data_IF_113836383793
#
_entry.id   IF_113836383793
#
_cell.length_a   1.000
_cell.length_b   1.000
_cell.length_c   1.000
_cell.angle_alpha   90.00
_cell.angle_beta   90.00
_cell.angle_gamma   90.00
#
_symmetry.space_group_name_H-M   'P 1'
#
loop_
_entity.id
_entity.type
_entity.pdbx_description
1 polymer ?
2 non-polymer ?
3 non-polymer ?
4 water ?
#
# COMPACT_ATOMS: atom_id res chain seq x y z
N UNK A 21 4.21 -11.68 -12.58
CA UNK A 21 3.15 -11.05 -11.74
C UNK A 21 2.12 -10.33 -12.61
N UNK A 22 0.86 -10.39 -12.17
CA UNK A 22 -0.23 -9.75 -12.88
C UNK A 22 -1.29 -9.33 -11.88
N UNK A 23 -0.93 -8.41 -10.99
CA UNK A 23 -1.82 -7.92 -9.95
C UNK A 23 -2.93 -7.04 -10.55
N UNK A 24 -2.72 -6.60 -11.80
CA UNK A 24 -3.70 -5.77 -12.48
C UNK A 24 -4.93 -6.62 -12.77
N UNK A 25 -4.69 -7.91 -12.98
CA UNK A 25 -5.76 -8.86 -13.26
C UNK A 25 -6.66 -9.03 -12.04
N UNK A 26 -6.11 -8.79 -10.86
CA UNK A 26 -6.87 -8.91 -9.62
C UNK A 26 -7.86 -7.76 -9.47
N UNK A 27 -8.85 -7.94 -8.60
CA UNK A 27 -9.84 -6.91 -8.39
C UNK A 27 -9.28 -5.64 -7.77
N UNK A 28 -10.10 -4.60 -7.56
CA UNK A 28 -9.67 -3.33 -6.98
C UNK A 28 -9.56 -3.36 -5.45
N UNK A 29 -10.07 -4.43 -4.84
CA UNK A 29 -10.04 -4.53 -3.39
C UNK A 29 -8.80 -5.16 -2.77
N UNK A 30 -7.94 -4.31 -2.23
CA UNK A 30 -6.72 -4.76 -1.57
C UNK A 30 -6.92 -4.55 -0.08
N UNK A 31 -6.39 -5.47 0.72
CA UNK A 31 -6.55 -5.41 2.17
C UNK A 31 -5.29 -5.67 2.98
N UNK A 32 -5.01 -4.78 3.93
CA UNK A 32 -3.86 -4.91 4.81
C UNK A 32 -4.18 -6.00 5.85
N UNK A 33 -3.16 -6.71 6.30
CA UNK A 33 -3.33 -7.75 7.31
C UNK A 33 -2.00 -8.00 8.01
N UNK A 34 -1.90 -7.60 9.29
CA UNK A 34 -0.69 -7.77 10.10
C UNK A 34 -0.10 -9.17 9.96
N UNK A 35 1.21 -9.22 9.71
CA UNK A 35 1.89 -10.50 9.53
C UNK A 35 2.01 -11.32 10.80
N UNK A 36 1.68 -10.71 11.94
CA UNK A 36 1.76 -11.43 13.21
C UNK A 36 0.44 -12.13 13.54
N UNK A 37 -0.54 -12.01 12.65
CA UNK A 37 -1.85 -12.63 12.88
C UNK A 37 -2.17 -13.63 11.76
N UNK A 38 -1.36 -14.70 11.64
CA UNK A 38 -1.52 -15.74 10.63
C UNK A 38 -2.87 -16.45 10.64
N UNK A 39 -3.60 -16.31 11.75
CA UNK A 39 -4.91 -16.94 11.85
C UNK A 39 -5.91 -16.26 10.92
N UNK A 40 -5.72 -14.97 10.69
CA UNK A 40 -6.62 -14.21 9.83
C UNK A 40 -6.25 -14.27 8.35
N UNK A 41 -5.00 -14.66 8.06
CA UNK A 41 -4.53 -14.76 6.68
C UNK A 41 -5.58 -15.37 5.74
N UNK A 42 -6.01 -16.59 6.06
CA UNK A 42 -7.00 -17.31 5.26
C UNK A 42 -8.27 -16.52 5.00
N UNK A 43 -8.82 -15.90 6.04
CA UNK A 43 -10.04 -15.11 5.89
C UNK A 43 -9.79 -13.91 4.99
N UNK A 44 -8.68 -13.22 5.26
CA UNK A 44 -8.30 -12.05 4.48
C UNK A 44 -8.16 -12.35 2.99
N UNK A 45 -7.37 -13.36 2.66
CA UNK A 45 -7.16 -13.74 1.27
C UNK A 45 -8.47 -14.07 0.58
N UNK A 46 -9.39 -14.68 1.33
CA UNK A 46 -10.69 -15.05 0.79
C UNK A 46 -11.63 -13.85 0.64
N UNK A 47 -11.41 -12.84 1.47
CA UNK A 47 -12.26 -11.64 1.43
C UNK A 47 -11.79 -10.57 0.44
N UNK A 48 -10.49 -10.48 0.22
CA UNK A 48 -9.93 -9.47 -0.68
C UNK A 48 -9.45 -9.99 -2.03
N UNK A 49 -9.18 -9.05 -2.94
CA UNK A 49 -8.68 -9.38 -4.26
C UNK A 49 -7.19 -9.63 -4.11
N UNK A 50 -6.55 -8.79 -3.31
CA UNK A 50 -5.13 -8.91 -3.04
C UNK A 50 -4.92 -8.60 -1.58
N UNK A 51 -4.05 -9.37 -0.95
CA UNK A 51 -3.77 -9.17 0.46
C UNK A 51 -2.38 -8.61 0.68
N UNK A 52 -2.31 -7.52 1.43
CA UNK A 52 -1.04 -6.90 1.74
C UNK A 52 -0.62 -7.34 3.15
N UNK A 53 0.29 -8.30 3.23
CA UNK A 53 0.78 -8.76 4.51
C UNK A 53 1.70 -7.67 5.02
N UNK A 54 1.38 -7.14 6.19
CA UNK A 54 2.12 -6.03 6.78
C UNK A 54 3.17 -6.39 7.82
N UNK A 55 4.36 -5.84 7.62
CA UNK A 55 5.52 -6.03 8.50
C UNK A 55 5.90 -4.65 9.03
N UNK A 56 5.11 -3.65 8.67
CA UNK A 56 5.39 -2.29 9.10
C UNK A 56 4.50 -1.92 10.28
N UNK A 57 4.05 -0.66 10.30
CA UNK A 57 3.23 -0.15 11.39
C UNK A 57 2.01 -0.99 11.76
N UNK A 58 1.76 -2.06 11.01
CA UNK A 58 0.63 -2.91 11.33
C UNK A 58 1.02 -3.97 12.34
N UNK A 59 2.29 -3.99 12.74
CA UNK A 59 2.79 -4.98 13.70
C UNK A 59 3.70 -4.33 14.74
N UNK A 60 3.42 -4.60 16.02
CA UNK A 60 4.21 -4.05 17.13
C UNK A 60 5.70 -4.31 16.95
N UNK A 61 6.51 -3.32 17.30
CA UNK A 61 7.96 -3.42 17.17
C UNK A 61 8.56 -4.64 17.85
N UNK A 62 7.78 -5.30 18.69
CA UNK A 62 8.23 -6.48 19.41
C UNK A 62 7.65 -7.75 18.80
N UNK A 63 6.64 -7.58 17.96
CA UNK A 63 5.99 -8.72 17.30
C UNK A 63 6.50 -8.93 15.88
N UNK A 64 7.43 -8.08 15.44
CA UNK A 64 7.97 -8.21 14.09
C UNK A 64 8.62 -9.57 13.83
N UNK A 65 9.57 -9.99 14.69
CA UNK A 65 10.20 -11.29 14.45
C UNK A 65 9.16 -12.41 14.38
N UNK A 66 8.07 -12.24 15.12
CA UNK A 66 7.01 -13.24 15.10
C UNK A 66 6.32 -13.18 13.74
N UNK A 67 6.00 -11.97 13.31
CA UNK A 67 5.34 -11.76 12.02
C UNK A 67 6.21 -12.32 10.90
N UNK A 68 7.52 -12.24 11.05
CA UNK A 68 8.44 -12.76 10.04
C UNK A 68 8.37 -14.28 9.97
N UNK A 69 8.24 -14.94 11.12
CA UNK A 69 8.13 -16.40 11.14
C UNK A 69 6.82 -16.83 10.51
N UNK A 70 5.74 -16.13 10.86
CA UNK A 70 4.42 -16.46 10.33
C UNK A 70 4.39 -16.25 8.82
N UNK A 71 5.19 -15.31 8.33
CA UNK A 71 5.25 -15.03 6.90
C UNK A 71 5.84 -16.23 6.16
N UNK A 72 6.62 -17.03 6.88
CA UNK A 72 7.27 -18.21 6.33
C UNK A 72 6.44 -19.49 6.36
N UNK A 73 6.04 -19.90 7.57
CA UNK A 73 5.27 -21.13 7.73
C UNK A 73 3.80 -21.03 7.35
N UNK A 74 3.29 -19.83 7.18
CA UNK A 74 1.89 -19.65 6.80
C UNK A 74 1.82 -18.97 5.44
N UNK A 75 2.03 -19.76 4.36
CA UNK A 75 2.00 -19.27 2.97
C UNK A 75 0.65 -18.85 2.43
N UNK A 76 0.69 -17.93 1.48
CA UNK A 76 -0.51 -17.40 0.83
C UNK A 76 -0.20 -17.34 -0.66
N UNK A 77 -1.24 -17.29 -1.48
CA UNK A 77 -1.03 -17.25 -2.93
C UNK A 77 -0.16 -16.05 -3.34
N UNK A 78 1.05 -16.32 -3.85
CA UNK A 78 1.95 -15.25 -4.27
C UNK A 78 1.39 -14.43 -5.44
N UNK A 79 0.32 -14.94 -6.04
CA UNK A 79 -0.30 -14.25 -7.17
C UNK A 79 -1.14 -13.08 -6.69
N UNK A 80 -1.76 -13.22 -5.53
CA UNK A 80 -2.61 -12.17 -4.99
C UNK A 80 -2.14 -11.69 -3.62
N UNK A 81 -0.83 -11.73 -3.39
CA UNK A 81 -0.30 -11.29 -2.11
C UNK A 81 1.00 -10.48 -2.23
N UNK A 82 1.01 -9.31 -1.59
CA UNK A 82 2.20 -8.46 -1.58
C UNK A 82 2.58 -8.31 -0.11
N UNK A 83 3.86 -8.13 0.14
CA UNK A 83 4.35 -7.96 1.50
C UNK A 83 4.85 -6.53 1.72
N UNK A 84 4.28 -5.84 2.70
CA UNK A 84 4.76 -4.50 2.97
C UNK A 84 5.91 -4.64 3.92
N UNK A 85 7.09 -4.24 3.46
CA UNK A 85 8.29 -4.33 4.28
C UNK A 85 8.50 -2.99 4.99
N UNK A 86 9.62 -2.86 5.70
CA UNK A 86 9.91 -1.65 6.41
C UNK A 86 10.71 -0.68 5.54
N UNK A 87 10.84 0.56 6.01
CA UNK A 87 11.51 1.64 5.29
C UNK A 87 12.96 1.42 4.91
N UNK A 88 13.35 2.04 3.80
CA UNK A 88 14.71 1.91 3.31
C UNK A 88 15.68 2.40 4.37
N UNK A 89 16.84 1.76 4.44
CA UNK A 89 17.85 2.18 5.40
C UNK A 89 17.68 1.71 6.84
N UNK A 90 16.63 0.95 7.14
CA UNK A 90 16.44 0.46 8.50
C UNK A 90 16.91 -0.97 8.68
N UNK A 91 17.03 -1.37 9.94
CA UNK A 91 17.44 -2.72 10.27
C UNK A 91 16.28 -3.67 10.02
N UNK A 92 15.06 -3.21 10.29
CA UNK A 92 13.89 -4.04 10.10
C UNK A 92 13.65 -4.43 8.64
N UNK A 93 13.93 -3.53 7.70
CA UNK A 93 13.73 -3.90 6.31
C UNK A 93 14.72 -5.01 5.98
N UNK A 94 15.94 -4.86 6.48
CA UNK A 94 17.00 -5.84 6.25
C UNK A 94 16.54 -7.22 6.73
N UNK A 95 15.94 -7.26 7.92
CA UNK A 95 15.46 -8.52 8.48
C UNK A 95 14.26 -9.03 7.69
N UNK A 96 13.53 -8.10 7.07
CA UNK A 96 12.35 -8.44 6.28
C UNK A 96 12.73 -9.17 4.99
N UNK A 97 13.77 -8.68 4.32
CA UNK A 97 14.20 -9.30 3.08
C UNK A 97 14.74 -10.70 3.35
N UNK A 98 15.45 -10.85 4.47
CA UNK A 98 16.01 -12.14 4.84
C UNK A 98 14.89 -13.14 5.08
N UNK A 99 13.82 -12.68 5.72
CA UNK A 99 12.68 -13.56 6.01
C UNK A 99 11.86 -13.78 4.74
N UNK A 100 11.90 -12.80 3.83
CA UNK A 100 11.16 -12.90 2.57
C UNK A 100 11.79 -13.93 1.63
N UNK A 101 13.08 -14.18 1.80
CA UNK A 101 13.80 -15.14 0.96
C UNK A 101 13.20 -16.54 1.07
N UNK A 102 12.69 -16.89 2.26
CA UNK A 102 12.11 -18.20 2.46
C UNK A 102 10.64 -18.27 2.10
N UNK A 103 10.19 -17.44 1.16
CA UNK A 103 8.80 -17.47 0.75
C UNK A 103 8.74 -17.36 -0.76
N UNK A 104 7.55 -17.55 -1.31
CA UNK A 104 7.36 -17.48 -2.74
C UNK A 104 6.85 -16.10 -3.20
N UNK A 105 7.00 -15.08 -2.36
CA UNK A 105 6.52 -13.73 -2.70
C UNK A 105 7.54 -12.98 -3.55
N UNK A 106 7.04 -12.26 -4.54
CA UNK A 106 7.89 -11.51 -5.45
C UNK A 106 7.67 -9.99 -5.38
N UNK A 107 6.49 -9.57 -4.91
CA UNK A 107 6.17 -8.15 -4.83
C UNK A 107 6.16 -7.57 -3.42
N UNK A 108 6.88 -6.48 -3.24
CA UNK A 108 6.93 -5.83 -1.94
C UNK A 108 6.42 -4.40 -2.01
N UNK A 109 5.88 -3.92 -0.90
CA UNK A 109 5.40 -2.55 -0.81
C UNK A 109 6.40 -1.83 0.10
N UNK A 110 6.97 -0.74 -0.42
CA UNK A 110 7.97 0.04 0.33
C UNK A 110 7.36 1.32 0.89
N UNK A 111 7.29 1.44 2.22
CA UNK A 111 6.75 2.63 2.87
C UNK A 111 7.78 3.74 2.82
N UNK A 112 7.34 4.98 3.02
CA UNK A 112 8.22 6.14 2.99
C UNK A 112 9.17 6.08 1.81
N UNK A 113 8.65 5.70 0.64
CA UNK A 113 9.50 5.62 -0.55
C UNK A 113 9.88 7.04 -0.91
N UNK A 114 11.18 7.32 -0.90
CA UNK A 114 11.65 8.67 -1.19
C UNK A 114 12.61 8.82 -2.37
N UNK A 115 12.94 7.73 -3.06
CA UNK A 115 13.82 7.82 -4.22
C UNK A 115 13.88 6.56 -5.07
N UNK A 116 14.34 6.73 -6.31
CA UNK A 116 14.49 5.63 -7.24
C UNK A 116 15.46 4.62 -6.64
N UNK A 117 16.54 5.13 -6.07
CA UNK A 117 17.54 4.28 -5.45
C UNK A 117 17.00 3.35 -4.35
N UNK A 118 16.01 3.81 -3.59
CA UNK A 118 15.46 2.96 -2.53
C UNK A 118 14.68 1.83 -3.17
N UNK A 119 14.15 2.09 -4.35
CA UNK A 119 13.38 1.10 -5.10
C UNK A 119 14.32 0.13 -5.78
N UNK A 120 15.33 0.69 -6.44
CA UNK A 120 16.34 -0.08 -7.15
C UNK A 120 17.03 -1.10 -6.26
N UNK A 121 17.35 -0.74 -5.03
CA UNK A 121 18.03 -1.66 -4.13
C UNK A 121 17.16 -2.83 -3.70
N UNK A 122 15.90 -2.85 -4.15
CA UNK A 122 15.01 -3.94 -3.82
C UNK A 122 14.94 -4.90 -5.01
N UNK A 123 15.62 -4.56 -6.11
CA UNK A 123 15.65 -5.45 -7.26
C UNK A 123 16.26 -6.77 -6.72
N UNK A 124 15.92 -7.92 -7.32
CA UNK A 124 15.02 -8.09 -8.46
C UNK A 124 13.55 -8.32 -8.14
N UNK A 125 13.06 -7.94 -6.97
CA UNK A 125 11.65 -8.17 -6.73
C UNK A 125 10.83 -6.97 -7.23
N UNK A 126 9.53 -7.16 -7.44
CA UNK A 126 8.69 -6.07 -7.92
C UNK A 126 8.33 -5.16 -6.76
N UNK A 127 8.34 -3.86 -6.99
CA UNK A 127 8.04 -2.94 -5.90
C UNK A 127 6.90 -1.96 -6.11
N UNK A 128 6.06 -1.87 -5.10
CA UNK A 128 4.97 -0.90 -5.11
C UNK A 128 5.48 0.16 -4.15
N UNK A 129 5.72 1.35 -4.68
CA UNK A 129 6.22 2.46 -3.86
C UNK A 129 5.07 3.17 -3.17
N UNK A 130 5.19 3.36 -1.86
CA UNK A 130 4.16 4.05 -1.10
C UNK A 130 4.74 5.39 -0.70
N UNK A 131 4.31 6.42 -1.41
CA UNK A 131 4.76 7.79 -1.18
C UNK A 131 3.95 8.39 -0.05
N UNK A 132 4.65 8.80 1.00
CA UNK A 132 3.99 9.37 2.17
C UNK A 132 4.91 10.33 2.94
N UNK A 133 5.69 11.11 2.18
CA UNK A 133 6.60 12.11 2.73
C UNK A 133 6.78 13.16 1.65
N UNK A 134 7.23 14.35 2.04
CA UNK A 134 7.42 15.44 1.09
C UNK A 134 8.46 15.09 0.04
N UNK A 135 9.59 14.52 0.44
CA UNK A 135 10.63 14.14 -0.51
C UNK A 135 10.06 13.17 -1.53
N UNK A 136 9.29 12.20 -1.08
CA UNK A 136 8.71 11.24 -2.01
C UNK A 136 7.78 11.90 -3.01
N UNK A 137 6.93 12.81 -2.54
CA UNK A 137 6.01 13.49 -3.45
C UNK A 137 6.82 14.29 -4.46
N UNK A 138 7.88 14.93 -4.00
CA UNK A 138 8.73 15.72 -4.90
C UNK A 138 9.43 14.84 -5.95
N UNK A 139 9.80 13.62 -5.57
CA UNK A 139 10.47 12.71 -6.50
C UNK A 139 9.54 11.63 -7.04
N UNK A 140 8.23 11.87 -7.00
CA UNK A 140 7.24 10.89 -7.47
C UNK A 140 7.50 10.26 -8.84
N UNK A 141 7.93 11.08 -9.81
CA UNK A 141 8.19 10.60 -11.17
C UNK A 141 9.45 9.76 -11.21
N UNK A 142 10.48 10.21 -10.51
CA UNK A 142 11.74 9.48 -10.47
C UNK A 142 11.46 8.10 -9.89
N UNK A 143 10.64 8.05 -8.84
CA UNK A 143 10.31 6.78 -8.21
C UNK A 143 9.49 5.88 -9.13
N UNK A 144 8.44 6.43 -9.73
CA UNK A 144 7.61 5.65 -10.63
C UNK A 144 8.41 5.17 -11.84
N UNK A 145 9.44 5.93 -12.21
CA UNK A 145 10.25 5.57 -13.37
C UNK A 145 11.14 4.35 -13.15
N UNK A 146 11.64 4.16 -11.93
CA UNK A 146 12.53 3.05 -11.62
C UNK A 146 12.04 1.71 -12.17
N UNK A 147 12.99 0.91 -12.67
CA UNK A 147 12.66 -0.40 -13.26
C UNK A 147 11.86 -1.35 -12.38
N UNK A 148 12.25 -1.50 -11.09
CA UNK A 148 11.53 -2.41 -10.17
C UNK A 148 10.07 -2.05 -9.91
N UNK A 149 9.74 -0.77 -10.06
CA UNK A 149 8.40 -0.27 -9.79
C UNK A 149 7.28 -0.83 -10.65
N UNK A 150 6.25 -1.35 -9.99
CA UNK A 150 5.09 -1.88 -10.68
C UNK A 150 3.81 -1.21 -10.15
N UNK A 151 3.96 -0.37 -9.14
CA UNK A 151 2.82 0.32 -8.58
C UNK A 151 3.19 1.51 -7.71
N UNK A 152 2.28 2.48 -7.64
CA UNK A 152 2.49 3.68 -6.82
C UNK A 152 1.29 3.85 -5.89
N UNK A 153 1.57 4.08 -4.61
CA UNK A 153 0.51 4.28 -3.64
C UNK A 153 0.87 5.52 -2.82
N UNK A 154 -0.13 6.12 -2.18
CA UNK A 154 0.11 7.28 -1.33
C UNK A 154 -0.65 7.13 0.00
N UNK A 155 -0.17 7.84 1.02
CA UNK A 155 -0.79 7.79 2.34
C UNK A 155 -0.77 9.18 2.94
N UNK A 156 -1.94 9.69 3.32
CA UNK A 156 -2.04 11.03 3.88
C UNK A 156 -1.49 11.19 5.29
N UNK A 157 -1.80 10.21 6.14
CA UNK A 157 -1.39 10.23 7.53
C UNK A 157 0.11 10.43 7.80
N UNK A 158 0.96 9.60 7.20
CA UNK A 158 2.40 9.79 7.44
C UNK A 158 2.87 11.06 6.75
N UNK A 159 2.20 11.42 5.66
CA UNK A 159 2.52 12.63 4.91
C UNK A 159 2.39 13.86 5.80
N UNK A 160 1.21 14.05 6.37
CA UNK A 160 0.98 15.20 7.24
C UNK A 160 1.94 15.13 8.43
N UNK A 161 2.11 13.94 8.99
CA UNK A 161 2.99 13.79 10.15
C UNK A 161 4.41 14.23 9.82
N UNK A 162 5.00 13.62 8.80
CA UNK A 162 6.36 13.97 8.43
C UNK A 162 6.46 15.43 8.01
N UNK A 163 5.34 16.05 7.66
CA UNK A 163 5.33 17.46 7.28
C UNK A 163 5.38 18.35 8.53
N UNK A 164 5.03 17.77 9.67
CA UNK A 164 5.01 18.52 10.92
C UNK A 164 3.60 19.01 11.19
N UNK A 165 2.64 18.47 10.43
CA UNK A 165 1.25 18.86 10.61
C UNK A 165 0.55 17.96 11.62
N UNK A 166 -0.76 18.09 11.75
CA UNK A 166 -1.47 17.27 12.71
C UNK A 166 -2.86 16.82 12.25
N UNK A 167 -3.23 17.17 11.03
CA UNK A 167 -4.54 16.78 10.54
C UNK A 167 -4.55 16.72 9.02
N UNK A 168 -4.91 15.56 8.47
CA UNK A 168 -4.94 15.37 7.03
C UNK A 168 -6.27 15.78 6.39
N UNK A 169 -7.32 15.84 7.20
CA UNK A 169 -8.64 16.23 6.69
C UNK A 169 -9.12 17.49 7.40
N UNK A 170 -9.98 18.26 6.74
CA UNK A 170 -10.50 19.47 7.35
C UNK A 170 -11.85 19.16 7.97
N UNK A 171 -12.47 20.17 8.58
CA UNK A 171 -13.77 20.01 9.24
C UNK A 171 -14.79 19.23 8.43
N UNK A 172 -14.97 19.59 7.16
CA UNK A 172 -15.95 18.94 6.31
C UNK A 172 -15.58 17.52 5.89
N UNK A 173 -14.52 16.97 6.48
CA UNK A 173 -14.10 15.61 6.14
C UNK A 173 -13.18 15.50 4.94
N UNK A 174 -13.26 16.46 4.02
CA UNK A 174 -12.42 16.45 2.83
C UNK A 174 -10.93 16.56 3.19
N UNK A 175 -10.11 15.86 2.43
CA UNK A 175 -8.65 15.90 2.64
C UNK A 175 -8.18 17.33 2.49
N UNK A 176 -7.13 17.70 3.21
CA UNK A 176 -6.60 19.03 3.06
C UNK A 176 -5.92 19.13 1.68
N UNK A 177 -5.67 20.35 1.24
CA UNK A 177 -5.08 20.59 -0.07
C UNK A 177 -3.76 19.91 -0.39
N UNK A 178 -2.84 19.87 0.56
CA UNK A 178 -1.54 19.26 0.29
C UNK A 178 -1.75 17.77 -0.04
N UNK A 179 -2.61 17.11 0.73
CA UNK A 179 -2.90 15.69 0.51
C UNK A 179 -3.56 15.46 -0.85
N UNK A 180 -4.46 16.35 -1.23
CA UNK A 180 -5.14 16.23 -2.51
C UNK A 180 -4.15 16.40 -3.66
N UNK A 181 -3.21 17.31 -3.46
CA UNK A 181 -2.16 17.63 -4.43
C UNK A 181 -1.31 16.36 -4.68
N UNK A 182 -0.93 15.71 -3.59
CA UNK A 182 -0.12 14.48 -3.65
C UNK A 182 -0.87 13.31 -4.29
N UNK A 183 -2.14 13.16 -3.92
CA UNK A 183 -2.96 12.10 -4.49
C UNK A 183 -2.88 12.24 -6.02
N UNK A 184 -3.21 13.42 -6.51
CA UNK A 184 -3.13 13.64 -7.96
C UNK A 184 -1.69 13.42 -8.47
N UNK A 185 -0.69 13.79 -7.67
CA UNK A 185 0.70 13.62 -8.07
C UNK A 185 1.08 12.15 -8.30
N UNK A 186 0.76 11.26 -7.37
CA UNK A 186 1.12 9.86 -7.58
C UNK A 186 0.28 9.15 -8.65
N UNK A 187 -0.91 9.68 -8.94
CA UNK A 187 -1.79 9.11 -9.98
C UNK A 187 -1.15 9.36 -11.34
N UNK A 188 -0.69 10.59 -11.54
CA UNK A 188 -0.06 10.96 -12.80
C UNK A 188 1.28 10.26 -12.94
N UNK A 189 2.04 10.19 -11.85
CA UNK A 189 3.36 9.54 -11.87
C UNK A 189 3.24 8.08 -12.27
N UNK A 190 2.35 7.37 -11.58
CA UNK A 190 2.12 5.94 -11.81
C UNK A 190 1.62 5.69 -13.23
N UNK A 191 0.68 6.52 -13.67
CA UNK A 191 0.11 6.36 -14.99
C UNK A 191 1.10 6.65 -16.10
N UNK A 192 1.82 7.75 -15.95
CA UNK A 192 2.80 8.16 -16.95
C UNK A 192 3.82 7.05 -17.24
N UNK A 193 3.98 6.11 -16.31
CA UNK A 193 4.94 5.04 -16.52
C UNK A 193 4.32 3.67 -16.53
N UNK A 194 3.03 3.63 -16.82
CA UNK A 194 2.32 2.36 -16.89
C UNK A 194 2.27 1.57 -15.58
N UNK A 195 2.37 2.25 -14.45
CA UNK A 195 2.33 1.57 -13.16
C UNK A 195 0.90 1.50 -12.64
N UNK A 196 0.68 0.61 -11.69
CA UNK A 196 -0.62 0.47 -11.07
C UNK A 196 -0.75 1.67 -10.12
N UNK A 197 -1.95 2.23 -10.00
CA UNK A 197 -2.15 3.36 -9.09
C UNK A 197 -3.08 2.93 -7.95
N UNK A 198 -2.61 3.03 -6.71
CA UNK A 198 -3.40 2.66 -5.52
C UNK A 198 -3.79 3.88 -4.67
N UNK A 199 -5.09 4.07 -4.44
CA UNK A 199 -5.57 5.19 -3.65
C UNK A 199 -5.41 4.94 -2.14
N UNK A 200 -5.33 6.02 -1.36
CA UNK A 200 -5.13 5.93 0.07
C UNK A 200 -6.24 5.26 0.89
N UNK A 201 -5.79 4.57 1.93
CA UNK A 201 -6.65 3.86 2.87
C UNK A 201 -7.63 4.79 3.54
N UNK A 202 -8.89 4.38 3.61
CA UNK A 202 -9.90 5.18 4.29
C UNK A 202 -9.87 4.73 5.75
N UNK A 203 -9.16 5.51 6.57
CA UNK A 203 -8.97 5.24 8.00
C UNK A 203 -10.21 5.09 8.88
N UNK A 204 -11.25 5.87 8.62
CA UNK A 204 -12.49 5.77 9.40
C UNK A 204 -13.34 4.63 8.86
N UNK A 205 -13.03 3.41 9.31
CA UNK A 205 -13.70 2.19 8.86
C UNK A 205 -15.23 2.18 8.84
N UNK A 206 -15.86 2.71 9.89
CA UNK A 206 -17.32 2.70 9.96
C UNK A 206 -17.96 3.75 9.05
N UNK A 207 -17.13 4.63 8.47
CA UNK A 207 -17.62 5.67 7.57
C UNK A 207 -17.62 5.12 6.14
N UNK A 208 -18.64 4.33 5.82
CA UNK A 208 -18.76 3.72 4.50
C UNK A 208 -19.22 4.71 3.44
N UNK A 209 -19.92 5.76 3.86
CA UNK A 209 -20.40 6.78 2.95
C UNK A 209 -19.16 7.45 2.35
N UNK A 210 -18.26 7.86 3.24
CA UNK A 210 -17.03 8.51 2.84
C UNK A 210 -16.19 7.63 1.93
N UNK A 211 -16.04 6.37 2.31
CA UNK A 211 -15.27 5.43 1.52
C UNK A 211 -15.88 5.25 0.14
N UNK A 212 -17.20 5.18 0.09
CA UNK A 212 -17.90 5.02 -1.17
C UNK A 212 -17.61 6.18 -2.11
N UNK A 213 -17.65 7.41 -1.57
CA UNK A 213 -17.39 8.60 -2.36
C UNK A 213 -15.95 8.66 -2.90
N UNK A 214 -14.98 8.32 -2.06
CA UNK A 214 -13.57 8.32 -2.47
C UNK A 214 -13.30 7.23 -3.48
N UNK A 215 -13.84 6.04 -3.23
CA UNK A 215 -13.66 4.92 -4.14
C UNK A 215 -14.30 5.22 -5.49
N UNK A 216 -15.49 5.78 -5.48
CA UNK A 216 -16.19 6.12 -6.74
C UNK A 216 -15.32 7.08 -7.52
N UNK A 217 -14.88 8.13 -6.85
CA UNK A 217 -14.02 9.13 -7.45
C UNK A 217 -12.73 8.48 -7.98
N UNK A 218 -12.12 7.63 -7.17
CA UNK A 218 -10.88 6.95 -7.57
C UNK A 218 -11.10 6.11 -8.82
N UNK A 219 -12.28 5.52 -8.92
CA UNK A 219 -12.62 4.68 -10.06
C UNK A 219 -12.72 5.56 -11.29
N UNK A 220 -13.43 6.66 -11.12
CA UNK A 220 -13.65 7.63 -12.18
C UNK A 220 -12.39 8.30 -12.69
N UNK A 221 -11.42 8.50 -11.80
CA UNK A 221 -10.17 9.19 -12.12
C UNK A 221 -9.04 8.32 -12.70
N UNK A 222 -9.13 7.00 -12.54
CA UNK A 222 -8.08 6.14 -13.08
C UNK A 222 -7.36 5.26 -12.09
N UNK A 223 -7.56 5.49 -10.80
CA UNK A 223 -6.94 4.64 -9.79
C UNK A 223 -7.40 3.23 -10.12
N UNK A 224 -6.51 2.25 -9.93
CA UNK A 224 -6.86 0.86 -10.23
C UNK A 224 -7.23 0.15 -8.95
N UNK A 225 -6.81 0.72 -7.82
CA UNK A 225 -7.04 0.11 -6.54
C UNK A 225 -7.26 1.11 -5.41
N UNK A 226 -7.98 0.66 -4.39
CA UNK A 226 -8.23 1.45 -3.20
C UNK A 226 -7.94 0.44 -2.11
N UNK A 227 -6.91 0.71 -1.34
CA UNK A 227 -6.54 -0.20 -0.28
C UNK A 227 -7.47 -0.03 0.92
N UNK A 228 -7.74 -1.14 1.60
CA UNK A 228 -8.62 -1.16 2.77
C UNK A 228 -7.84 -1.72 3.95
N UNK A 229 -8.26 -1.37 5.15
CA UNK A 229 -7.61 -1.87 6.37
C UNK A 229 -8.55 -2.82 7.09
N UNK A 230 -9.79 -2.89 6.62
CA UNK A 230 -10.78 -3.75 7.23
C UNK A 230 -11.56 -4.48 6.14
N UNK A 231 -11.77 -5.80 6.31
CA UNK A 231 -12.49 -6.63 5.34
C UNK A 231 -13.88 -6.12 4.96
N UNK A 232 -14.52 -5.37 5.85
CA UNK A 232 -15.85 -4.84 5.57
C UNK A 232 -15.79 -3.77 4.49
N UNK A 233 -14.59 -3.25 4.25
CA UNK A 233 -14.41 -2.20 3.25
C UNK A 233 -14.36 -2.69 1.81
N UNK A 234 -13.94 -3.93 1.62
CA UNK A 234 -13.83 -4.50 0.28
C UNK A 234 -15.08 -4.46 -0.62
N UNK A 235 -16.23 -4.96 -0.14
CA UNK A 235 -17.42 -4.92 -0.99
C UNK A 235 -17.84 -3.53 -1.49
N UNK A 236 -17.65 -2.50 -0.67
CA UNK A 236 -18.01 -1.15 -1.09
C UNK A 236 -17.04 -0.70 -2.18
N UNK A 237 -15.76 -1.04 -2.00
CA UNK A 237 -14.74 -0.69 -2.98
C UNK A 237 -15.01 -1.40 -4.30
N UNK A 238 -15.29 -2.70 -4.23
CA UNK A 238 -15.57 -3.48 -5.43
C UNK A 238 -16.80 -2.97 -6.18
N UNK A 239 -17.77 -2.43 -5.44
CA UNK A 239 -18.99 -1.93 -6.06
C UNK A 239 -18.75 -0.58 -6.73
N UNK A 240 -17.94 0.25 -6.08
CA UNK A 240 -17.64 1.58 -6.61
C UNK A 240 -16.92 1.46 -7.95
N UNK A 241 -16.16 0.39 -8.13
CA UNK A 241 -15.43 0.16 -9.37
C UNK A 241 -16.24 -0.71 -10.35
N UNK A 242 -17.47 -1.07 -9.94
CA UNK A 242 -18.35 -1.92 -10.75
C UNK A 242 -18.28 -1.71 -12.27
N UNK A 243 -19.13 -0.83 -12.78
CA UNK A 243 -19.20 -0.55 -14.22
C UNK A 243 -17.87 -0.76 -14.94
X LIG B 1 -0.64 0.65 9.03
X LIG B 1 -2.69 0.18 8.61
X LIG B 1 -1.40 3.67 5.17
X LIG B 1 0.74 4.05 5.64
X LIG B 1 0.63 2.34 7.66
X LIG B 1 -1.69 0.86 8.36
X LIG B 1 -1.80 1.86 7.18
X LIG B 1 -0.43 2.56 6.96
X LIG B 1 -0.36 3.45 5.90
X LIG C 1 2.31 4.58 6.63
#
# INVERSE_FOLDING_TARGET
XGSSHHHHHHSSGLVPRGSHMNLRAAGPGWLFCPADRPERFAKAAAAADVVILDLEDGVAEAQKPAARNALRDTPLDPERTVVRINAGGTADQARDLEALAGTAYTTVMLPKAESAAQVIELAPRDVIALVETARGAVCAAEIAAADPTVGMMWGAEDLIATLGGSSSRRADGAYRDVARHVRSTILLAASAFGRLALDAVHLDILDVEGLQEEARDAAAVGFDVTVCIHPSQIPVVRKAYRPSHEKLAWARRVLAASRSERGAFAFEGQXVDSPVLTHAETXLRRAGEATSE
OAA O1 O2 O4 O5 O3 C1 C2 C3 C4
MG MG
#
